data_IF_778971205795
#
_entry.id   IF_778971205795
#
_cell.length_a   1.000
_cell.length_b   1.000
_cell.length_c   1.000
_cell.angle_alpha   90.00
_cell.angle_beta   90.00
_cell.angle_gamma   90.00
#
_symmetry.space_group_name_H-M   'P 1'
#
loop_
_entity.id
_entity.type
_entity.pdbx_description
1 polymer ?
#
# COMPACT_ATOMS: atom_id res chain seq x y z
N UNK A 1 -10.60 -16.06 -15.94
CA UNK A 1 -10.98 -15.38 -14.78
C UNK A 1 -9.72 -15.88 -13.78
N UNK A 2 -8.62 -15.31 -14.07
CA UNK A 2 -7.02 -15.86 -13.05
C UNK A 2 -8.03 -15.16 -11.36
N UNK A 3 -8.10 -16.02 -10.86
CA UNK A 3 -8.10 -15.78 -9.48
C UNK A 3 -7.40 -14.71 -8.58
N UNK A 4 -8.79 -13.82 -8.01
CA UNK A 4 -8.17 -12.85 -7.28
C UNK A 4 -8.00 -12.84 -5.77
N UNK A 5 -7.41 -12.08 -5.19
CA UNK A 5 -7.49 -11.90 -3.81
C UNK A 5 -8.84 -12.71 -3.01
N UNK A 6 -9.55 -13.30 -3.39
CA UNK A 6 -10.30 -14.37 -2.62
C UNK A 6 -11.50 -13.05 -1.52
N UNK A 7 -11.27 -12.00 -1.72
CA UNK A 7 -11.89 -11.00 -0.28
C UNK A 7 -13.27 -11.56 0.33
N UNK A 8 -14.13 -12.18 -0.44
CA UNK A 8 -15.71 -12.28 -0.14
C UNK A 8 -15.47 -13.53 0.81
N UNK A 9 -14.25 -14.04 0.11
CA UNK A 9 -14.30 -15.65 0.92
C UNK A 9 -13.43 -15.04 2.96
N UNK A 10 -12.78 -14.17 2.42
CA UNK A 10 -11.76 -13.62 3.48
C UNK A 10 -12.79 -12.64 4.66
N UNK A 11 -13.76 -12.26 4.16
CA UNK A 11 -15.01 -11.10 4.90
C UNK A 11 -15.88 -12.28 5.42
N UNK A 12 -16.43 -13.14 4.45
CA UNK A 12 -17.78 -14.49 5.43
C UNK A 12 -17.17 -14.99 6.48
N UNK A 13 -15.90 -15.37 6.62
CA UNK A 13 -15.39 -15.90 8.01
C UNK A 13 -15.98 -15.16 9.07
N UNK A 14 -15.37 -13.26 9.20
CA UNK A 14 -15.51 -12.75 9.96
C UNK A 14 -16.87 -12.17 10.37
N UNK A 15 -17.51 -12.46 9.80
CA UNK A 15 -18.96 -11.57 10.13
C UNK A 15 -19.50 -10.02 10.25
N UNK A 16 -18.61 -9.64 9.33
CA UNK A 16 -18.53 -8.22 9.26
C UNK A 16 -19.44 -7.79 7.62
N UNK A 17 -20.55 -6.93 8.15
CA UNK A 17 -20.71 -5.94 6.84
C UNK A 17 -19.87 -5.17 6.66
N UNK A 18 -19.06 -5.90 5.64
CA UNK A 18 -18.02 -4.76 4.69
C UNK A 18 -18.15 -4.48 2.96
N UNK A 19 -18.45 -2.86 2.67
CA UNK A 19 -18.76 -2.72 1.08
C UNK A 19 -16.93 -2.40 0.66
N UNK A 20 -17.05 -3.75 0.11
CA UNK A 20 -15.68 -3.20 -0.99
C UNK A 20 -15.91 -3.07 -2.85
N UNK A 21 -14.98 -2.35 -2.85
CA UNK A 21 -15.09 -1.37 -4.06
C UNK A 21 -13.87 -1.98 -5.07
N UNK A 22 -13.93 -2.19 -5.81
CA UNK A 22 -12.58 -2.66 -6.69
C UNK A 22 -12.86 -1.96 -7.74
N UNK A 23 -11.73 -1.12 -7.84
CA UNK A 23 -11.09 -0.07 -8.97
C UNK A 23 -10.10 -0.82 -9.81
N UNK A 24 -11.14 -1.60 -11.25
CA UNK A 24 -10.18 -1.65 -12.32
C UNK A 24 -9.24 -0.88 -13.13
N UNK A 25 -7.67 -1.29 -12.99
CA UNK A 25 -6.71 -0.37 -13.77
C UNK A 25 -6.99 -0.31 -15.04
N UNK A 26 -6.02 0.66 -15.50
CA UNK A 26 -6.36 0.92 -16.98
C UNK A 26 -4.91 0.85 -17.35
N UNK A 27 -4.87 0.82 -18.95
CA UNK A 27 -3.84 0.13 -19.29
C UNK A 27 -2.25 1.00 -19.24
N UNK A 28 -2.65 2.62 -18.67
CA UNK A 28 -2.08 3.49 -17.86
C UNK A 28 -1.54 2.96 -16.46
N UNK A 29 -2.12 2.53 -15.84
CA UNK A 29 -1.46 1.94 -14.48
C UNK A 29 0.03 2.11 -13.89
N UNK A 30 0.78 2.33 -14.61
CA UNK A 30 2.50 2.52 -14.35
C UNK A 30 2.35 4.12 -13.96
N UNK A 31 1.72 5.22 -14.87
CA UNK A 31 1.83 6.81 -14.38
C UNK A 31 0.44 6.72 -13.58
N UNK A 32 -0.37 5.77 -13.70
CA UNK A 32 -1.62 6.60 -12.33
C UNK A 32 -1.53 6.33 -11.21
N UNK A 33 -0.30 5.05 -11.18
CA UNK A 33 -0.50 4.43 -9.62
C UNK A 33 0.72 5.43 -8.99
N UNK A 34 1.41 5.81 -9.38
CA UNK A 34 2.90 6.59 -9.37
C UNK A 34 2.57 7.90 -8.27
N UNK A 35 3.31 8.44 -7.42
CA UNK A 35 3.37 10.06 -7.00
C UNK A 35 4.33 10.78 -7.63
N UNK A 36 5.45 10.08 -8.38
CA UNK A 36 6.14 11.09 -8.79
C UNK A 36 6.71 10.11 -9.92
N UNK A 37 7.68 11.17 -11.24
CA UNK A 37 8.11 10.25 -12.26
C UNK A 37 8.89 9.49 -11.87
N UNK A 38 9.21 8.66 -12.14
CA UNK A 38 10.74 7.78 -12.34
C UNK A 38 11.20 7.03 -13.83
N UNK A 39 12.09 6.39 -13.57
CA UNK A 39 12.61 5.75 -14.99
C UNK A 39 12.86 4.31 -15.11
N UNK A 40 12.17 3.41 -15.94
CA UNK A 40 12.59 2.24 -15.47
C UNK A 40 13.22 1.59 -16.67
N UNK A 41 14.40 1.01 -17.07
CA UNK A 41 14.99 0.13 -18.25
C UNK A 41 15.21 1.55 -19.56
N UNK A 42 15.02 2.66 -19.23
CA UNK A 42 15.74 3.60 -20.22
C UNK A 42 14.06 4.16 -20.39
N UNK A 43 12.99 4.28 -20.22
CA UNK A 43 11.73 3.85 -20.22
C UNK A 43 11.33 4.84 -19.11
N UNK A 44 11.03 6.96 -19.43
CA UNK A 44 10.51 7.52 -18.11
C UNK A 44 8.77 7.36 -17.94
N UNK A 45 8.25 7.16 -16.75
CA UNK A 45 7.19 7.37 -16.12
C UNK A 45 6.18 8.65 -15.72
N UNK A 46 5.53 9.59 -16.55
CA UNK A 46 5.73 10.71 -15.73
C UNK A 46 4.01 10.34 -15.17
N UNK A 47 4.33 10.90 -13.84
CA UNK A 47 3.18 10.48 -12.44
C UNK A 47 1.83 11.01 -12.60
N UNK A 48 0.93 10.22 -12.26
CA UNK A 48 -0.65 10.83 -12.43
C UNK A 48 -1.19 10.20 -10.97
N UNK A 49 -0.54 9.77 -10.58
CA UNK A 49 -1.05 9.49 -8.92
C UNK A 49 -2.28 10.31 -8.29
N UNK A 50 -1.67 12.28 -8.46
CA UNK A 50 -2.78 13.06 -7.81
C UNK A 50 -3.90 12.64 -8.72
N UNK A 51 -3.90 12.56 -9.88
CA UNK A 51 -4.82 12.83 -10.32
C UNK A 51 -6.43 11.62 -10.28
N UNK A 52 -5.30 10.19 -9.90
CA UNK A 52 -6.21 9.41 -9.39
C UNK A 52 -6.61 9.30 -8.74
N UNK A 53 -5.56 9.81 -7.23
CA UNK A 53 -5.86 9.57 -5.98
C UNK A 53 -7.87 11.00 -6.04
N UNK A 54 -7.41 11.90 -7.08
CA UNK A 54 -8.75 12.89 -6.55
C UNK A 54 -9.86 12.05 -7.14
N UNK A 55 -9.59 10.97 -8.35
CA UNK A 55 -10.90 10.32 -8.58
C UNK A 55 -10.91 9.29 -7.98
N UNK A 56 -10.77 8.42 -7.58
CA UNK A 56 -10.94 8.04 -6.15
C UNK A 56 -12.10 8.55 -5.02
N UNK A 57 -10.89 9.68 -4.14
CA UNK A 57 -11.21 10.56 -3.33
C UNK A 57 -13.08 11.33 -3.56
N UNK A 58 -12.81 11.86 -4.88
CA UNK A 58 -13.65 13.15 -5.25
C UNK A 58 -14.72 12.88 -6.13
N UNK A 59 -14.45 11.74 -6.92
CA UNK A 59 -15.57 10.88 -7.91
C UNK A 59 -15.85 9.33 -7.40
N UNK A 60 -15.50 8.15 -7.53
CA UNK A 60 -15.50 7.44 -6.95
C UNK A 60 -16.29 6.94 -5.56
N UNK A 61 -15.84 7.45 -4.65
CA UNK A 61 -15.97 7.30 -3.37
C UNK A 61 -17.07 7.59 -2.99
N UNK A 62 -17.26 9.61 -3.47
CA UNK A 62 -19.09 10.58 -3.18
C UNK A 62 -20.13 9.84 -4.67
N UNK A 63 -19.78 8.91 -5.31
CA UNK A 63 -20.64 7.79 -5.99
C UNK A 63 -21.13 6.63 -5.91
N UNK A 64 -20.19 6.22 -4.88
CA UNK A 64 -20.66 5.01 -3.93
C UNK A 64 -21.16 5.12 -2.37
N UNK A 65 -21.06 6.41 -1.88
CA UNK A 65 -21.54 6.54 -0.58
C UNK A 65 -23.12 6.97 -0.76
N UNK A 66 -23.12 7.86 -1.90
CA UNK A 66 -24.52 8.14 -2.43
C UNK A 66 -25.40 6.94 -2.49
N UNK A 67 -24.91 5.81 -2.79
CA UNK A 67 -26.19 4.48 -3.15
C UNK A 67 -25.69 3.19 -2.07
N UNK A 68 -24.67 3.43 -1.47
CA UNK A 68 -24.63 2.54 -0.47
C UNK A 68 -24.42 2.57 1.19
N UNK A 69 -24.79 2.32 2.18
CA UNK A 69 -24.71 2.84 3.56
C UNK A 69 -23.03 2.79 3.71
N UNK A 70 -22.62 4.00 4.00
CA UNK A 70 -21.09 4.29 4.23
C UNK A 70 -20.78 4.68 5.76
N UNK A 71 -21.22 4.48 6.42
CA UNK A 71 -21.26 5.29 8.14
C UNK A 71 -20.06 4.57 9.14
N UNK A 72 -19.69 3.85 8.04
CA UNK A 72 -18.27 3.11 9.40
C UNK A 72 -16.78 3.58 8.67
N UNK A 73 -15.86 2.62 9.17
CA UNK A 73 -14.78 3.11 8.99
C UNK A 73 -14.15 3.06 7.45
N UNK A 74 -12.98 3.55 7.19
CA UNK A 74 -12.86 3.59 5.48
C UNK A 74 -11.19 3.07 5.50
N UNK A 75 -11.15 2.57 4.63
CA UNK A 75 -9.66 1.48 4.45
C UNK A 75 -9.78 1.57 2.82
N UNK A 76 -8.53 2.51 2.60
CA UNK A 76 -7.47 2.02 1.43
C UNK A 76 -6.70 0.95 0.75
N UNK A 77 -6.37 0.13 -0.06
CA UNK A 77 -5.57 -0.86 -0.19
C UNK A 77 -4.93 -1.23 -1.69
N UNK A 78 -4.35 -2.13 -1.48
CA UNK A 78 -3.70 -2.49 -3.04
C UNK A 78 -2.50 -3.16 -2.71
N UNK A 79 -1.97 -3.85 -4.07
CA UNK A 79 -0.40 -4.31 -4.18
C UNK A 79 0.07 -4.05 -5.33
N UNK A 80 2.05 -3.98 -4.73
CA UNK A 80 2.10 -3.66 -5.89
C UNK A 80 2.61 -2.35 -5.99
N UNK A 81 2.29 -1.33 -6.96
CA UNK A 81 1.56 -0.09 -7.50
C UNK A 81 0.45 0.19 -7.01
N UNK A 82 -0.18 -0.73 -6.71
CA UNK A 82 -1.36 -0.62 -5.94
C UNK A 82 -1.31 0.01 -4.45
N UNK A 83 -0.26 -0.98 -3.63
CA UNK A 83 -0.27 -0.83 -2.95
C UNK A 83 0.93 0.82 -2.88
N UNK A 84 1.46 1.01 -3.68
CA UNK A 84 2.19 2.27 -3.50
C UNK A 84 0.94 3.46 -3.79
N UNK A 85 -0.18 3.18 -4.59
CA UNK A 85 -0.79 4.16 -4.62
C UNK A 85 -1.67 4.29 -3.64
N UNK A 86 -2.33 3.28 -2.79
CA UNK A 86 -3.20 3.22 -1.58
C UNK A 86 -2.22 4.37 -0.20
N UNK A 87 -0.93 4.03 -0.19
CA UNK A 87 -0.54 4.57 0.71
C UNK A 87 -0.45 6.26 0.36
N UNK A 88 -0.53 6.76 -0.97
CA UNK A 88 -0.44 8.14 -1.52
C UNK A 88 -1.53 8.75 -1.56
N UNK A 89 -2.50 8.06 -1.38
CA UNK A 89 -4.15 8.37 -1.33
C UNK A 89 -4.46 8.64 0.21
N UNK A 90 -3.93 7.77 0.88
CA UNK A 90 -4.25 8.17 2.57
C UNK A 90 -2.76 9.27 3.20
N UNK A 91 -1.94 9.40 1.86
CA UNK A 91 -1.01 10.47 2.61
C UNK A 91 -1.76 12.04 2.35
N UNK A 92 -2.67 12.01 1.13
CA UNK A 92 -3.39 13.10 0.80
C UNK A 92 -4.45 13.53 1.37
N UNK A 93 -5.10 12.29 1.54
CA UNK A 93 -6.65 12.55 2.68
C UNK A 93 -6.67 11.64 3.95
N UNK A 94 -5.24 12.46 5.33
CA UNK A 94 -5.38 11.60 6.32
C UNK A 94 -6.33 11.58 7.11
N UNK A 95 -7.18 12.70 6.96
CA UNK A 95 -8.44 12.87 7.63
C UNK A 95 -9.94 11.97 7.41
N UNK A 96 -9.41 11.43 6.05
CA UNK A 96 -10.40 10.30 5.47
C UNK A 96 -10.53 9.06 5.92
N UNK A 97 -9.18 8.53 5.64
CA UNK A 97 -8.71 7.17 5.93
C UNK A 97 -8.09 7.01 7.69
N UNK A 98 -8.89 5.70 8.17
CA UNK A 98 -8.73 5.26 9.38
C UNK A 98 -7.61 3.54 8.98
N UNK A 99 -7.32 3.37 7.74
CA UNK A 99 -6.37 2.04 7.26
C UNK A 99 -6.27 2.30 6.03
N UNK A 100 -4.66 2.31 5.76
CA UNK A 100 -4.20 1.96 4.54
C UNK A 100 -3.23 0.62 4.45
N UNK A 101 -3.56 -0.26 3.53
CA UNK A 101 -2.54 -1.26 3.08
C UNK A 101 -1.99 -1.20 2.07
N UNK A 102 -0.58 -2.48 2.20
CA UNK A 102 -0.04 -2.39 0.90
C UNK A 102 0.82 -3.77 0.84
N UNK A 103 0.07 -4.38 0.26
CA UNK A 103 0.65 -5.75 -0.05
C UNK A 103 2.00 -5.77 -1.12
N UNK A 104 3.36 -5.77 -0.99
CA UNK A 104 4.41 -6.11 -1.76
C UNK A 104 4.24 -5.10 -2.37
N UNK A 105 4.44 -3.78 -1.71
CA UNK A 105 4.43 -2.33 -2.26
C UNK A 105 5.63 -1.59 -3.34
N UNK A 106 5.31 -1.44 -4.10
CA UNK A 106 6.87 -0.87 -4.89
C UNK A 106 7.38 0.52 -4.28
N UNK A 107 7.47 0.50 -2.89
CA UNK A 107 8.02 1.43 -1.99
C UNK A 107 9.45 1.74 -2.76
N UNK A 108 10.23 1.47 -2.98
CA UNK A 108 11.50 2.03 -3.99
C UNK A 108 10.87 3.02 -4.98
N UNK A 109 9.61 2.96 -5.64
CA UNK A 109 9.51 3.92 -6.95
C UNK A 109 10.06 5.53 -6.13
N UNK A 110 10.76 6.49 -7.16
CA UNK A 110 10.94 7.69 -7.63
C UNK A 110 12.47 7.47 -7.50
N UNK A 111 13.13 6.32 -7.12
CA UNK A 111 14.81 6.51 -7.33
C UNK A 111 14.86 5.25 -8.21
N UNK A 112 14.26 4.58 -8.95
CA UNK A 112 14.83 3.27 -9.83
C UNK A 112 16.07 4.06 -10.79
N UNK A 113 15.41 5.19 -11.57
CA UNK A 113 16.31 5.85 -12.30
C UNK A 113 16.03 7.39 -12.39
N UNK A 114 15.50 8.38 -11.40
CA UNK A 114 15.46 8.86 -11.17
C UNK A 114 16.00 9.51 -9.68
N UNK A 115 15.89 10.79 -9.15
CA UNK A 115 16.17 10.55 -7.44
C UNK A 115 15.00 11.43 -6.81
N UNK A 116 14.03 11.04 -7.12
CA UNK A 116 12.68 11.58 -6.67
C UNK A 116 12.23 11.34 -5.06
N UNK A 117 11.13 11.74 -4.36
CA UNK A 117 11.06 11.10 -2.95
C UNK A 117 10.26 10.06 -2.96
N UNK A 118 10.96 9.35 -2.47
CA UNK A 118 9.96 8.15 -1.87
C UNK A 118 8.88 8.11 -0.86
N UNK A 119 8.11 6.89 -0.97
CA UNK A 119 7.07 6.82 0.30
C UNK A 119 7.59 7.04 1.41
N UNK A 120 8.37 6.85 1.98
CA UNK A 120 9.10 7.28 3.23
C UNK A 120 9.49 8.51 3.50
N UNK A 121 9.90 9.13 2.42
CA UNK A 121 10.30 10.65 2.56
C UNK A 121 8.97 11.34 2.76
N UNK A 122 8.03 11.33 1.97
CA UNK A 122 7.04 11.83 2.01
C UNK A 122 5.95 11.68 3.72
N UNK A 123 6.07 10.45 4.31
CA UNK A 123 5.61 9.88 5.31
C UNK A 123 6.34 10.91 6.38
N UNK A 124 7.64 11.08 6.11
CA UNK A 124 9.04 11.31 7.23
C UNK A 124 8.78 12.95 7.46
N UNK A 125 7.96 13.64 6.23
CA UNK A 125 7.90 15.14 6.11
C UNK A 125 6.78 15.14 6.69
N UNK A 126 5.35 14.75 6.66
CA UNK A 126 4.20 14.61 7.21
C UNK A 126 4.34 14.51 8.59
N UNK A 127 5.02 13.99 9.09
CA UNK A 127 4.87 13.35 10.55
C UNK A 127 3.56 12.31 10.79
N UNK A 128 3.94 12.10 12.40
CA UNK A 128 2.40 10.79 12.71
C UNK A 128 1.31 11.29 11.91
N UNK A 129 0.34 10.34 11.65
CA UNK A 129 -1.22 10.57 11.21
C UNK A 129 -2.04 9.61 12.04
N UNK A 130 -3.07 10.04 12.21
CA UNK A 130 -4.41 9.30 12.84
C UNK A 130 -4.76 7.74 12.24
N UNK A 131 -4.03 7.02 11.59
CA UNK A 131 -4.75 6.03 11.57
C UNK A 131 -3.48 4.57 11.10
N UNK A 132 -4.07 3.82 11.15
CA UNK A 132 -3.51 2.40 11.42
C UNK A 132 -3.07 2.05 9.66
N UNK A 133 -1.38 1.65 9.38
CA UNK A 133 -1.01 1.02 8.15
C UNK A 133 -0.50 -0.07 8.42
N UNK A 134 -1.16 -1.01 7.26
CA UNK A 134 -0.35 -2.39 7.16
C UNK A 134 0.64 -2.24 5.47
N UNK A 135 1.54 -2.82 6.00
CA UNK A 135 2.83 -2.52 4.83
C UNK A 135 3.51 -4.56 5.05
N UNK A 136 3.17 -5.37 3.23
CA UNK A 136 4.01 -6.35 3.23
C UNK A 136 4.82 -6.88 2.43
N UNK A 137 5.55 -7.96 2.17
CA UNK A 137 6.82 -8.03 1.62
C UNK A 137 7.14 -9.45 1.40
N UNK A 138 6.85 -10.52 0.19
CA UNK A 138 7.65 -11.90 0.31
C UNK A 138 9.10 -11.70 -0.03
N UNK A 139 9.29 -12.34 -0.76
CA UNK A 139 10.92 -12.82 -1.63
C UNK A 139 11.87 -13.29 -0.41
N UNK A 140 12.88 -13.19 -1.27
CA UNK A 140 14.20 -13.92 0.25
C UNK A 140 14.72 -12.47 0.80
N UNK A 141 15.26 -12.42 2.14
CA UNK A 141 15.88 -11.29 2.53
C UNK A 141 17.55 -11.32 2.09
N UNK A 142 17.78 -10.32 1.30
CA UNK A 142 19.13 -10.26 0.84
C UNK A 142 20.47 -10.48 1.48
N UNK A 143 21.42 -11.24 1.10
CA UNK A 143 22.50 -12.16 1.62
C UNK A 143 22.92 -11.31 2.93
N UNK A 144 23.22 -10.22 1.97
CA UNK A 144 23.99 -9.01 2.84
C UNK A 144 23.40 -8.28 3.49
N UNK A 145 22.03 -8.02 3.62
CA UNK A 145 20.62 -7.33 4.36
C UNK A 145 20.37 -6.07 3.87
N UNK A 146 19.51 -5.09 4.25
CA UNK A 146 19.58 -4.21 2.80
C UNK A 146 20.13 -2.62 3.53
N UNK A 147 21.78 -3.23 3.09
CA UNK A 147 22.91 -2.06 3.68
C UNK A 147 23.42 -1.76 2.54
N UNK A 148 23.16 -0.86 1.75
CA UNK A 148 23.80 0.25 1.09
C UNK A 148 23.89 2.00 1.84
N UNK A 149 24.78 2.28 1.32
CA UNK A 149 25.37 3.73 1.73
C UNK A 149 24.01 4.77 1.65
N UNK A 150 23.22 4.07 1.19
CA UNK A 150 21.61 5.16 1.05
C UNK A 150 20.31 4.58 0.96
N UNK A 151 20.35 3.50 1.56
CA UNK A 151 19.30 2.26 2.28
C UNK A 151 18.27 2.38 0.87
N UNK A 152 19.32 2.42 0.05
CA UNK A 152 18.40 1.70 -1.32
C UNK A 152 18.61 0.71 -1.89
N UNK A 153 18.15 -0.25 -1.58
CA UNK A 153 18.64 -1.20 -2.04
C UNK A 153 17.22 -2.03 -2.87
N UNK A 154 16.75 -2.44 -4.06
CA UNK A 154 16.53 -2.99 -4.72
C UNK A 154 17.32 -4.34 -5.06
N UNK A 155 17.01 -4.99 -3.87
CA UNK A 155 17.42 -6.59 -4.26
C UNK A 155 17.04 -7.03 -5.48
N UNK A 156 17.12 -8.31 -6.97
CA UNK A 156 16.35 -8.94 -7.47
C UNK A 156 16.10 -10.08 -7.02
N UNK A 157 14.66 -9.99 -6.45
CA UNK A 157 13.67 -10.99 -6.28
C UNK A 157 13.10 -10.88 -4.62
N UNK A 158 13.51 -9.80 -4.24
CA UNK A 158 13.20 -9.75 -2.69
C UNK A 158 12.21 -9.54 -2.59
N UNK A 159 11.26 -8.61 -3.50
CA UNK A 159 9.66 -8.35 -3.76
C UNK A 159 9.54 -7.37 -2.71
N UNK A 160 10.52 -5.79 -3.09
CA UNK A 160 10.50 -4.94 -2.26
C UNK A 160 11.12 -4.84 -0.83
N UNK A 161 11.19 -6.10 -0.14
CA UNK A 161 11.55 -6.57 1.37
C UNK A 161 12.32 -5.22 1.99
N UNK A 162 13.36 -4.83 1.26
CA UNK A 162 14.16 -3.42 2.18
C UNK A 162 13.76 -2.23 2.22
N UNK A 163 12.94 -2.09 0.85
CA UNK A 163 12.25 -1.10 0.84
C UNK A 163 10.39 -1.05 1.72
N UNK A 164 10.11 -1.90 2.25
CA UNK A 164 8.88 -2.37 2.96
C UNK A 164 9.60 -1.98 4.47
N UNK A 165 10.44 -2.85 4.63
CA UNK A 165 11.38 -2.84 5.81
C UNK A 165 11.37 -1.20 6.54
N UNK A 166 12.87 -0.79 5.44
CA UNK A 166 12.60 0.79 5.51
C UNK A 166 11.29 1.75 5.67
N UNK A 167 10.35 1.62 5.03
CA UNK A 167 9.49 2.24 5.20
C UNK A 167 8.53 2.17 6.68
N UNK A 168 8.45 1.19 7.05
CA UNK A 168 8.17 0.48 8.61
C UNK A 168 8.80 1.22 9.48
N UNK A 169 10.06 1.11 8.96
CA UNK A 169 11.07 1.33 10.37
C UNK A 169 11.19 3.07 10.13
N UNK A 170 10.98 3.60 9.31
CA UNK A 170 10.32 5.14 9.98
C UNK A 170 8.79 5.41 9.91
N UNK A 171 8.11 4.70 10.15
CA UNK A 171 6.67 4.99 11.04
C UNK A 171 7.15 4.79 12.35
N UNK A 172 7.88 3.78 12.87
CA UNK A 172 8.03 3.70 14.16
C UNK A 172 8.91 4.58 15.08
N UNK A 173 9.55 5.48 13.68
CA UNK A 173 10.09 6.36 14.25
C UNK A 173 9.72 7.59 14.13
N UNK A 174 8.17 7.89 13.63
CA UNK A 174 7.69 9.07 13.75
C UNK A 174 6.72 8.83 14.90
N UNK A 175 6.55 7.74 15.85
CA UNK A 175 6.11 7.29 16.95
C UNK A 175 4.71 6.54 17.18
N UNK A 176 4.78 5.79 15.41
CA UNK A 176 3.66 4.48 15.42
C UNK A 176 4.18 3.97 16.46
N UNK A 177 2.98 2.96 17.07
CA UNK A 177 3.11 1.98 17.91
C UNK A 177 3.10 0.44 16.95
N UNK A 178 4.02 -0.25 16.35
CA UNK A 178 3.94 -2.02 16.87
C UNK A 178 2.81 -2.59 16.69
N UNK A 179 2.05 -3.21 16.05
CA UNK A 179 1.12 -4.32 16.04
C UNK A 179 -0.13 -3.45 16.81
N UNK A 180 0.04 -2.28 16.94
CA UNK A 180 -1.41 -1.41 17.29
C UNK A 180 -1.25 -0.36 15.87
N UNK A 181 -1.04 0.75 15.03
CA UNK A 181 -1.16 1.80 14.45
C UNK A 181 -0.06 1.42 13.26
N UNK A 182 1.06 0.54 13.39
CA UNK A 182 2.04 0.40 12.08
C UNK A 182 2.23 -1.45 12.14
N UNK A 183 1.68 -1.69 11.38
CA UNK A 183 1.87 -3.65 11.01
C UNK A 183 2.57 -3.92 10.03
N UNK A 184 3.80 -4.87 10.34
CA UNK A 184 4.37 -5.37 9.31
C UNK A 184 4.24 -7.28 8.90
N UNK A 185 4.80 -7.35 8.11
CA UNK A 185 4.44 -8.57 7.71
C UNK A 185 5.56 -9.41 6.37
N UNK A 186 6.23 -10.46 6.62
CA UNK A 186 7.38 -10.89 6.15
C UNK A 186 7.05 -12.30 5.07
N UNK A 187 6.58 -12.60 4.56
CA UNK A 187 6.48 -14.10 3.89
C UNK A 187 7.40 -14.47 3.18
N UNK A 188 8.72 -15.35 3.51
CA UNK A 188 9.59 -15.44 3.45
C UNK A 188 9.20 -16.79 2.03
N UNK A 189 10.06 -16.16 1.07
CA UNK A 189 10.26 -17.40 -0.44
C UNK A 189 8.57 -16.75 -1.22
N UNK A 190 8.06 -16.05 -0.57
CA UNK A 190 6.76 -15.71 -1.05
C UNK A 190 6.83 -14.90 -2.55
N UNK A 191 6.17 -14.92 -3.65
CA UNK A 191 6.14 -14.10 -4.40
C UNK A 191 5.88 -13.22 -5.13
N UNK A 192 6.27 -12.11 -5.90
CA UNK A 192 5.49 -11.28 -6.54
C UNK A 192 4.03 -10.96 -7.38
N UNK A 193 2.99 -11.42 -6.81
CA UNK A 193 1.90 -12.16 -7.47
C UNK A 193 0.69 -12.82 -6.59
N UNK A 194 -0.16 -12.60 -7.40
CA UNK A 194 -2.12 -12.65 -7.00
C UNK A 194 -1.94 -13.91 -5.89
N UNK A 195 -1.57 -14.74 -5.81
CA UNK A 195 -1.45 -16.34 -5.16
C UNK A 195 -1.21 -16.06 -3.52
N UNK A 196 0.59 -15.15 -3.66
CA UNK A 196 0.99 -14.83 -2.57
C UNK A 196 -0.15 -13.57 -1.78
N UNK A 197 -0.63 -12.64 -2.68
CA UNK A 197 -1.26 -12.08 -1.98
C UNK A 197 -2.61 -12.35 -1.52
N UNK A 198 -3.18 -13.09 -2.28
CA UNK A 198 -4.14 -13.93 -1.55
C UNK A 198 -4.29 -14.81 -0.29
N UNK A 199 -3.14 -15.43 -0.48
CA UNK A 199 -2.48 -16.04 1.01
C UNK A 199 -2.90 -15.51 1.99
N UNK A 200 -2.41 -13.90 1.98
CA UNK A 200 -1.96 -13.01 3.37
C UNK A 200 -2.92 -11.99 3.61
N UNK A 201 -3.80 -11.93 2.62
CA UNK A 201 -4.95 -10.49 2.56
C UNK A 201 -5.65 -10.60 4.06
N UNK A 202 -6.10 -12.38 4.62
CA UNK A 202 -6.83 -11.44 6.09
C UNK A 202 -6.40 -11.30 6.97
N UNK A 203 -4.84 -10.96 7.00
CA UNK A 203 -4.01 -10.28 7.99
C UNK A 203 -4.67 -8.75 7.65
N UNK A 204 -4.06 -7.97 6.74
CA UNK A 204 -4.66 -6.62 6.67
C UNK A 204 -6.51 -6.49 6.56
N UNK A 205 -7.24 -7.37 6.42
CA UNK A 205 -8.25 -7.61 6.26
C UNK A 205 -8.86 -7.30 8.10
N UNK A 206 -8.00 -8.57 8.69
CA UNK A 206 -8.11 -8.79 10.40
C UNK A 206 -7.80 -7.42 11.26
N UNK A 207 -6.85 -6.78 10.40
CA UNK A 207 -6.70 -5.66 11.18
C UNK A 207 -7.36 -4.25 11.15
N UNK A 208 -8.07 -3.96 9.97
CA UNK A 208 -8.98 -2.87 9.24
C UNK A 208 -10.48 -3.40 9.66
N UNK A 209 -10.58 -4.45 10.31
CA UNK A 209 -11.99 -4.98 10.77
C UNK A 209 -11.67 -4.87 12.46
N UNK A 210 -10.80 -5.03 12.85
CA UNK A 210 -10.48 -4.69 14.54
C UNK A 210 -10.33 -3.78 14.88
N UNK A 211 -10.22 -2.55 14.18
CA UNK A 211 -10.37 -0.86 14.16
C UNK A 211 -11.81 -0.49 14.96
N UNK A 212 -11.34 -0.11 16.20
CA UNK A 212 -12.69 0.26 16.84
C UNK A 212 -13.16 1.62 15.62
N UNK A 213 -14.34 1.65 15.71
CA UNK A 213 -15.05 2.89 15.83
C UNK A 213 -15.04 4.04 16.22
N UNK A 214 -14.86 5.61 15.96
CA UNK A 214 -14.49 6.46 17.10
C UNK A 214 -15.83 6.98 17.82
#
# INVERSE_FOLDING_TARGET
MWGGWRLQEAVATAGYELLIVGIDNSVDRMTEYTHTDDEIDGQTFVAQGDAYARLVELTVRPWIEARYPTNGLRGVMGSSLGGLISLYIAHLYPEVYHFAGSLSGTLGWGKFGLDNPLMRELYETAGLRDFAIYVDSGGAAPMDGCTDAGGFVIAEGSDNYCQTLAFYDALLSLGYTADVDAHYLWDENAEHNEAAWASRVDVPLGIFLGLSVP
#
